data_IF_097291258214
#
_entry.id   IF_097291258214
#
_cell.length_a   1.000
_cell.length_b   1.000
_cell.length_c   1.000
_cell.angle_alpha   90.00
_cell.angle_beta   90.00
_cell.angle_gamma   90.00
#
_symmetry.space_group_name_H-M   'P 1'
#
loop_
_entity.id
_entity.type
_entity.pdbx_description
1 polymer ?
#
# COMPACT_ATOMS: atom_id res chain seq x y z
N UNK A 1 -42.48 -49.20 25.81
CA UNK A 1 -43.20 -48.40 24.77
C UNK A 1 -42.91 -46.72 25.44
N UNK A 2 -42.68 -45.59 24.50
CA UNK A 2 -42.34 -44.84 24.30
C UNK A 2 -41.93 -43.62 25.33
N UNK A 3 -41.31 -42.44 24.98
CA UNK A 3 -40.78 -42.03 23.99
C UNK A 3 -39.40 -40.82 24.83
N UNK A 4 -38.28 -41.12 24.24
CA UNK A 4 -37.29 -40.31 24.53
C UNK A 4 -37.05 -39.36 23.54
N UNK A 5 -37.76 -38.24 24.08
CA UNK A 5 -37.11 -36.53 23.24
C UNK A 5 -36.26 -36.44 23.70
N UNK A 6 -35.29 -36.21 22.41
CA UNK A 6 -34.00 -35.80 22.25
C UNK A 6 -34.04 -34.52 21.23
N UNK A 7 -34.00 -33.52 22.08
CA UNK A 7 -34.26 -31.79 21.56
C UNK A 7 -32.84 -31.40 20.72
N UNK A 8 -32.55 -31.93 19.71
CA UNK A 8 -31.23 -31.45 19.15
C UNK A 8 -31.61 -29.86 18.44
N UNK A 9 -30.66 -29.19 19.30
CA UNK A 9 -30.84 -27.66 19.02
C UNK A 9 -29.70 -27.46 17.57
N UNK A 10 -30.20 -26.79 16.52
CA UNK A 10 -30.21 -26.95 15.44
C UNK A 10 -29.17 -25.35 15.65
N UNK A 11 -27.20 -25.20 16.11
CA UNK A 11 -26.95 -24.01 15.76
C UNK A 11 -27.14 -23.95 14.36
N UNK A 12 -28.01 -23.31 13.85
CA UNK A 12 -27.65 -22.53 12.67
C UNK A 12 -26.54 -21.56 12.70
N UNK A 13 -25.51 -21.37 11.40
CA UNK A 13 -24.83 -20.61 11.84
C UNK A 13 -24.99 -19.45 11.61
N UNK A 14 -25.19 -18.23 12.49
CA UNK A 14 -25.52 -16.98 12.30
C UNK A 14 -24.40 -16.66 10.93
N UNK A 15 -25.08 -16.70 9.85
CA UNK A 15 -24.72 -15.57 8.61
C UNK A 15 -24.49 -14.18 8.95
N UNK A 16 -23.73 -13.83 9.82
CA UNK A 16 -23.38 -12.41 9.27
C UNK A 16 -23.63 -11.62 8.63
N UNK A 17 -24.40 -11.05 7.87
CA UNK A 17 -24.79 -10.54 7.27
C UNK A 17 -23.73 -9.19 7.15
N UNK A 18 -22.65 -9.11 7.14
CA UNK A 18 -21.58 -7.58 7.22
C UNK A 18 -22.00 -6.78 6.46
N UNK A 19 -22.25 -5.69 6.65
CA UNK A 19 -22.79 -4.46 5.56
C UNK A 19 -21.75 -4.30 4.82
N UNK A 20 -22.15 -4.06 3.29
CA UNK A 20 -21.09 -3.92 2.53
C UNK A 20 -20.15 -2.34 2.78
N UNK A 21 -19.07 -2.86 2.89
CA UNK A 21 -18.27 -1.65 3.46
C UNK A 21 -16.75 -2.24 3.34
N UNK A 22 -16.02 -1.61 3.66
CA UNK A 22 -14.12 -1.70 4.07
C UNK A 22 -14.64 -1.76 5.65
N UNK A 23 -13.65 -2.31 5.53
CA UNK A 23 -13.15 -3.05 7.49
C UNK A 23 -11.57 -2.60 7.46
N UNK A 24 -11.02 -2.89 8.54
CA UNK A 24 -9.74 -2.52 9.32
C UNK A 24 -8.55 -3.78 8.36
N UNK A 25 -9.57 -4.91 8.37
CA UNK A 25 -8.81 -6.05 8.10
C UNK A 25 -8.48 -6.38 6.31
N UNK A 26 -9.28 -5.27 5.28
CA UNK A 26 -8.78 -5.08 4.16
C UNK A 26 -7.89 -4.42 4.13
N UNK A 27 -7.35 -3.61 4.67
CA UNK A 27 -5.98 -3.48 4.79
C UNK A 27 -4.77 -3.97 5.47
N UNK A 28 -4.90 -5.62 5.02
CA UNK A 28 -3.82 -6.38 6.06
C UNK A 28 -3.64 -7.46 4.44
N UNK A 29 -2.33 -8.20 4.43
CA UNK A 29 -2.50 -9.24 3.51
C UNK A 29 -1.68 -10.38 4.62
N UNK A 30 -2.10 -11.68 4.40
CA UNK A 30 -1.41 -12.83 5.29
C UNK A 30 -1.04 -12.27 6.80
N UNK A 31 -1.74 -12.05 7.32
CA UNK A 31 -1.69 -11.20 8.84
C UNK A 31 -0.81 -10.01 8.97
N UNK A 32 -0.33 -9.72 8.08
CA UNK A 32 0.32 -8.35 8.40
C UNK A 32 -0.42 -7.34 7.87
N UNK A 33 -0.71 -5.86 8.84
CA UNK A 33 -1.36 -5.03 8.17
C UNK A 33 -0.55 -3.88 7.24
N UNK A 34 -0.68 -2.90 6.79
CA UNK A 34 -0.45 -1.70 6.01
C UNK A 34 0.49 -0.94 7.61
N UNK A 35 1.28 -0.41 7.03
CA UNK A 35 2.29 0.32 8.65
C UNK A 35 2.70 -0.87 9.11
N UNK A 36 2.71 -2.21 9.51
CA UNK A 36 3.38 -3.35 10.39
C UNK A 36 5.06 -2.58 10.26
N UNK A 37 5.46 -3.22 10.93
CA UNK A 37 7.25 -2.85 10.64
C UNK A 37 7.82 -4.39 10.11
N UNK A 38 9.15 -4.33 9.09
CA UNK A 38 9.11 -5.07 8.37
C UNK A 38 9.66 -6.34 9.54
N UNK A 39 9.96 -6.07 10.33
CA UNK A 39 10.14 -7.52 11.40
C UNK A 39 8.98 -8.24 11.70
N UNK A 40 7.52 -7.58 12.07
CA UNK A 40 6.10 -8.24 11.61
C UNK A 40 6.47 -9.21 10.68
N UNK A 41 6.64 -8.19 9.00
CA UNK A 41 6.50 -8.77 7.85
C UNK A 41 7.15 -9.87 8.03
N UNK A 42 8.02 -9.99 8.23
CA UNK A 42 9.24 -11.33 8.15
C UNK A 42 8.97 -12.54 9.54
N UNK A 43 8.49 -12.32 10.18
CA UNK A 43 7.71 -12.98 11.30
C UNK A 43 6.59 -13.85 10.86
N UNK A 44 5.64 -13.28 10.16
CA UNK A 44 4.29 -13.63 9.65
C UNK A 44 4.33 -14.52 8.16
N UNK A 45 5.29 -13.83 7.14
CA UNK A 45 5.36 -14.38 5.90
C UNK A 45 7.19 -14.85 5.95
N UNK A 46 7.87 -15.04 6.71
CA UNK A 46 8.96 -15.98 6.56
C UNK A 46 10.07 -15.09 5.84
N UNK A 47 11.36 -15.27 5.27
CA UNK A 47 12.32 -15.40 4.58
C UNK A 47 11.84 -14.64 2.93
N UNK A 48 12.16 -13.56 2.55
CA UNK A 48 12.09 -13.38 1.16
C UNK A 48 12.80 -14.09 0.45
N UNK A 49 12.29 -14.58 -1.11
CA UNK A 49 13.31 -14.98 -1.66
C UNK A 49 14.31 -13.98 -1.87
N UNK A 50 13.88 -12.72 -2.42
CA UNK A 50 15.00 -11.81 -2.59
C UNK A 50 14.70 -10.36 -2.39
N UNK A 51 15.07 -9.37 -2.27
CA UNK A 51 15.20 -8.40 -2.03
C UNK A 51 15.08 -7.23 -3.30
N UNK A 52 15.36 -5.62 -3.80
CA UNK A 52 15.27 -4.45 -4.58
C UNK A 52 14.71 -3.30 -4.05
N UNK A 53 15.48 -2.31 -4.22
CA UNK A 53 15.33 -0.90 -4.27
C UNK A 53 14.28 -0.95 -5.63
N UNK A 54 13.16 -0.29 -5.78
CA UNK A 54 12.56 -0.17 -6.69
C UNK A 54 11.86 1.39 -6.41
N UNK A 55 11.28 2.94 -7.34
CA UNK A 55 10.87 3.38 -7.35
C UNK A 55 9.65 3.41 -7.64
N UNK A 56 8.37 2.96 -6.84
CA UNK A 56 6.96 3.24 -7.25
C UNK A 56 6.09 4.48 -6.80
N UNK A 57 5.67 4.90 -7.64
CA UNK A 57 4.44 6.40 -7.81
C UNK A 57 5.92 7.68 -7.12
N UNK A 58 6.76 7.62 -7.49
CA UNK A 58 7.99 8.78 -7.48
C UNK A 58 8.38 8.19 -5.76
N UNK A 59 7.76 7.11 -4.87
CA UNK A 59 8.53 6.97 -3.77
C UNK A 59 9.67 5.76 -3.90
N UNK A 60 10.94 6.06 -3.06
CA UNK A 60 11.50 5.08 -3.13
C UNK A 60 11.24 4.02 -2.12
N UNK A 61 11.05 2.53 -2.52
CA UNK A 61 10.77 1.55 -1.47
C UNK A 61 11.79 0.24 -1.45
N UNK A 62 12.10 -0.16 -0.73
CA UNK A 62 12.52 -1.83 -0.42
C UNK A 62 11.47 -3.20 -0.66
N UNK A 63 11.82 -3.23 -2.18
CA UNK A 63 10.79 -4.45 -2.05
C UNK A 63 10.95 -5.80 -1.60
N UNK A 64 10.25 -7.19 -1.03
CA UNK A 64 10.41 -7.99 -1.13
C UNK A 64 9.90 -8.96 -1.84
N UNK A 65 10.36 -9.64 -2.76
CA UNK A 65 9.65 -10.78 -3.09
C UNK A 65 9.25 -12.14 -2.89
N UNK A 66 8.13 -12.49 -2.79
CA UNK A 66 8.18 -14.08 -1.96
C UNK A 66 7.17 -15.00 -3.08
N UNK A 67 7.40 -16.04 -2.52
CA UNK A 67 7.30 -17.41 -3.67
C UNK A 67 4.95 -16.58 -3.57
N UNK A 68 5.10 -17.61 -4.84
CA UNK A 68 3.83 -17.26 -5.17
C UNK A 68 3.16 -15.88 -6.00
N UNK A 69 4.19 -15.03 -6.09
CA UNK A 69 4.01 -13.79 -6.50
C UNK A 69 3.42 -12.43 -5.84
N UNK A 70 4.00 -13.23 -4.51
CA UNK A 70 3.70 -12.31 -3.54
C UNK A 70 4.80 -11.02 -3.01
N UNK A 71 4.56 -9.56 -2.90
CA UNK A 71 5.37 -8.87 -2.86
C UNK A 71 5.08 -7.61 -1.94
N UNK A 72 5.74 -7.88 -0.90
CA UNK A 72 5.74 -6.69 0.18
C UNK A 72 6.37 -5.51 -0.15
N UNK A 73 6.12 -4.26 -0.25
CA UNK A 73 7.29 -2.90 -0.06
C UNK A 73 7.43 -2.76 1.03
N UNK A 74 8.43 -1.97 1.75
CA UNK A 74 8.76 -1.09 2.78
C UNK A 74 9.47 0.27 2.98
N UNK A 75 9.06 1.24 3.30
CA UNK A 75 9.70 2.43 3.15
C UNK A 75 11.22 2.97 3.61
N UNK A 76 11.55 3.92 3.62
CA UNK A 76 12.78 4.21 4.52
C UNK A 76 12.53 3.83 6.00
N UNK A 77 11.47 3.90 6.56
CA UNK A 77 11.53 4.05 8.14
C UNK A 77 11.55 2.63 8.65
N UNK A 78 11.05 1.64 7.70
CA UNK A 78 11.14 -0.01 8.01
C UNK A 78 9.34 -0.22 7.91
N UNK A 79 8.42 0.51 7.60
CA UNK A 79 7.27 0.07 7.59
C UNK A 79 6.70 -0.22 6.40
N UNK A 80 5.75 -1.03 6.71
CA UNK A 80 5.67 -1.81 5.00
C UNK A 80 3.93 -1.04 5.14
N UNK A 81 4.51 -0.40 3.25
CA UNK A 81 3.62 0.41 2.90
C UNK A 81 3.03 -0.18 1.48
N UNK A 82 2.90 -1.34 0.88
CA UNK A 82 2.84 -1.96 0.10
C UNK A 82 2.83 -3.49 -0.06
N UNK A 83 1.13 -3.68 -0.92
CA UNK A 83 1.45 -5.39 -1.02
C UNK A 83 0.51 -5.63 -2.45
N UNK A 84 1.58 -6.43 -3.33
CA UNK A 84 1.00 -6.73 -4.37
C UNK A 84 1.06 -8.44 -4.64
N UNK A 85 -0.55 -8.72 -4.97
CA UNK A 85 -1.10 -9.95 -4.89
C UNK A 85 -1.38 -10.19 -6.63
N UNK A 86 -0.56 -10.95 -7.01
CA UNK A 86 -0.95 -11.73 -8.44
C UNK A 86 -0.85 -12.47 -8.69
N UNK A 87 -1.18 -13.84 -7.62
CA UNK A 87 -1.43 -14.70 -7.48
C UNK A 87 -2.84 -15.65 -7.46
N UNK A 88 -3.60 -16.58 -8.06
CA UNK A 88 -5.01 -17.23 -8.00
C UNK A 88 -5.32 -18.01 -6.88
N UNK A 89 -4.50 -18.32 -5.41
CA UNK A 89 -4.30 -18.60 -4.61
C UNK A 89 -4.89 -17.80 -2.81
N UNK A 90 -4.80 -16.24 -3.82
CA UNK A 90 -5.18 -15.50 -2.83
C UNK A 90 -6.36 -15.36 -2.49
N UNK A 91 -7.24 -15.19 -1.19
CA UNK A 91 -8.52 -14.92 -0.86
C UNK A 91 -8.97 -14.07 -0.20
N UNK A 92 -9.21 -12.81 -0.82
CA UNK A 92 -9.46 -11.57 0.58
C UNK A 92 -11.13 -11.95 0.74
N UNK A 93 -11.28 -11.13 1.98
CA UNK A 93 -12.47 -10.97 2.80
C UNK A 93 -13.69 -11.51 1.58
N UNK A 94 -14.62 -12.31 2.02
CA UNK A 94 -15.61 -12.56 1.59
C UNK A 94 -15.30 -13.69 0.25
N UNK A 95 -14.45 -14.25 0.15
CA UNK A 95 -13.80 -14.99 -0.86
C UNK A 95 -13.44 -14.58 -2.20
N UNK A 96 -13.27 -13.31 -2.20
CA UNK A 96 -12.66 -12.57 -3.13
C UNK A 96 -11.56 -13.40 -3.56
N UNK A 97 -11.26 -13.55 -5.10
CA UNK A 97 -9.85 -13.96 -5.12
C UNK A 97 -10.12 -13.67 -7.09
N UNK A 98 -8.94 -13.83 -7.84
CA UNK A 98 -9.05 -13.83 -9.39
C UNK A 98 -9.96 -13.98 -9.81
N UNK A 99 -10.62 -13.73 -10.93
CA UNK A 99 -11.61 -13.48 -11.53
C UNK A 99 -12.96 -13.53 -10.96
N UNK A 100 -13.04 -13.02 -9.58
CA UNK A 100 -14.66 -12.64 -9.23
C UNK A 100 -15.20 -11.12 -9.37
N UNK A 101 -16.52 -11.81 -9.71
CA UNK A 101 -17.23 -10.60 -10.51
C UNK A 101 -17.20 -9.27 -9.97
N UNK A 102 -17.06 -8.31 -10.62
CA UNK A 102 -17.90 -7.14 -10.06
C UNK A 102 -18.82 -6.78 -9.46
N UNK A 103 -19.85 -7.32 -9.37
CA UNK A 103 -21.24 -7.46 -8.23
C UNK A 103 -20.24 -8.24 -7.04
N UNK A 104 -19.86 -9.20 -7.07
CA UNK A 104 -19.44 -9.58 -5.75
C UNK A 104 -17.99 -8.87 -4.96
N UNK A 105 -17.48 -8.16 -5.79
CA UNK A 105 -16.81 -7.20 -5.31
C UNK A 105 -17.47 -6.27 -4.65
N UNK A 106 -18.83 -5.20 -5.35
CA UNK A 106 -19.35 -4.46 -4.73
C UNK A 106 -19.96 -4.56 -3.52
N UNK A 107 -20.24 -5.85 -3.53
CA UNK A 107 -21.15 -6.50 -2.59
C UNK A 107 -20.74 -6.77 -1.40
N UNK A 108 -19.27 -6.70 -1.33
CA UNK A 108 -18.03 -7.00 -0.25
C UNK A 108 -17.87 -5.57 0.14
N UNK A 109 -17.53 -4.65 -0.39
CA UNK A 109 -16.73 -3.44 -0.33
C UNK A 109 -17.28 -2.55 -0.47
N UNK A 110 -18.40 -2.52 -0.89
CA UNK A 110 -19.42 -1.55 -1.19
C UNK A 110 -19.51 -0.95 -2.68
N UNK A 111 -19.97 -0.11 -3.04
CA UNK A 111 -20.26 0.53 -4.58
C UNK A 111 -18.97 1.34 -4.56
N UNK A 112 -18.39 1.30 -6.28
CA UNK A 112 -17.22 2.18 -6.73
C UNK A 112 -17.43 2.35 -7.77
N UNK A 113 -17.15 3.50 -8.40
CA UNK A 113 -17.07 3.87 -9.85
C UNK A 113 -15.48 2.72 -10.05
N UNK A 114 -15.51 2.57 -11.70
CA UNK A 114 -14.35 2.39 -11.97
C UNK A 114 -13.06 3.24 -12.38
N UNK A 115 -12.01 3.90 -11.30
CA UNK A 115 -10.89 4.35 -12.19
C UNK A 115 -10.00 4.27 -13.10
N UNK A 116 -9.11 4.82 -14.02
CA UNK A 116 -8.39 5.30 -14.50
C UNK A 116 -6.91 4.97 -13.96
N UNK A 117 -6.06 4.00 -13.73
CA UNK A 117 -4.57 3.87 -13.09
C UNK A 117 -3.55 3.41 -14.27
N UNK A 118 -3.08 4.48 -14.62
CA UNK A 118 -2.20 4.47 -15.80
C UNK A 118 -3.01 3.38 -17.42
N UNK A 119 -4.14 3.93 -17.21
CA UNK A 119 -4.66 3.34 -18.41
C UNK A 119 -5.57 1.99 -18.09
N UNK A 120 -5.60 1.09 -16.94
CA UNK A 120 -6.03 -0.07 -16.33
C UNK A 120 -7.36 0.28 -15.44
N UNK A 121 -7.87 -0.17 -15.32
CA UNK A 121 -9.64 0.05 -14.60
C UNK A 121 -9.08 -0.73 -12.97
N UNK A 122 -9.19 0.23 -12.45
CA UNK A 122 -9.64 -0.29 -11.16
C UNK A 122 -10.64 0.33 -10.10
N UNK A 123 -11.56 -0.85 -9.38
CA UNK A 123 -12.30 -0.49 -8.00
C UNK A 123 -11.23 0.33 -7.06
N UNK A 124 -11.18 0.71 -6.20
CA UNK A 124 -9.94 1.60 -5.28
C UNK A 124 -11.03 2.08 -4.58
N UNK A 125 -10.70 1.60 -2.98
CA UNK A 125 -11.34 1.65 -1.99
C UNK A 125 -10.59 2.63 -0.57
N UNK A 126 -10.81 3.42 -0.16
CA UNK A 126 -9.57 4.26 0.71
C UNK A 126 -10.34 3.76 2.26
N UNK A 127 -9.85 4.18 3.11
CA UNK A 127 -9.72 3.71 4.44
C UNK A 127 -10.31 4.56 5.15
N UNK A 128 -11.87 4.90 6.05
CA UNK A 128 -11.73 6.24 5.99
C UNK A 128 -10.71 6.33 7.46
N UNK A 129 -10.38 7.92 7.40
CA UNK A 129 -8.98 8.63 8.80
C UNK A 129 -7.69 8.30 8.03
N UNK A 130 -7.63 7.49 7.46
CA UNK A 130 -6.60 6.89 6.36
C UNK A 130 -6.77 7.36 5.41
N UNK A 131 -6.11 8.72 4.32
CA UNK A 131 -6.74 9.32 3.12
C UNK A 131 -5.87 8.33 1.90
N UNK A 132 -4.68 7.87 2.68
CA UNK A 132 -3.28 7.32 1.76
C UNK A 132 -3.55 5.92 1.94
N UNK A 133 -4.70 5.02 2.78
CA UNK A 133 -4.26 3.75 2.93
C UNK A 133 -5.27 3.14 1.82
N UNK A 134 -4.97 2.82 0.53
CA UNK A 134 -5.69 2.02 -0.58
C UNK A 134 -5.65 0.87 -0.73
N UNK A 135 -6.94 0.03 -0.74
CA UNK A 135 -7.36 -1.37 -1.73
C UNK A 135 -7.80 -0.90 -3.04
N UNK A 136 -6.82 -1.49 -3.88
CA UNK A 136 -7.15 -1.62 -5.35
C UNK A 136 -7.08 -2.71 -6.14
N UNK A 137 -8.56 -3.16 -6.14
CA UNK A 137 -8.30 -3.87 -7.27
C UNK A 137 -9.08 -3.94 -8.70
N UNK A 138 -8.01 -4.45 -9.23
CA UNK A 138 -8.14 -4.27 -11.27
C UNK A 138 -8.80 -5.17 -11.48
N UNK A 139 -9.44 -4.64 -12.67
CA UNK A 139 -10.42 -5.51 -13.13
C UNK A 139 -10.07 -5.57 -14.68
N UNK A 140 -10.78 -6.57 -15.39
CA UNK A 140 -10.96 -6.76 -16.78
C UNK A 140 -11.39 -5.37 -17.28
N UNK A 141 -11.22 -4.74 -18.55
CA UNK A 141 -11.95 -3.54 -19.33
C UNK A 141 -13.18 -4.04 -20.07
N UNK A 142 -13.41 -5.34 -19.87
CA UNK A 142 -14.65 -6.12 -21.10
C UNK A 142 -15.81 -5.84 -19.80
N UNK A 143 -15.33 -7.16 -19.05
CA UNK A 143 -16.13 -7.77 -18.68
C UNK A 143 -16.15 -7.42 -16.65
N UNK A 144 -14.68 -6.94 -16.31
CA UNK A 144 -15.18 -6.43 -15.05
C UNK A 144 -14.63 -7.60 -13.81
N UNK A 145 -13.97 -8.85 -14.42
CA UNK A 145 -13.77 -9.84 -13.14
C UNK A 145 -12.25 -9.05 -12.89
N UNK A 146 -12.03 -9.48 -12.06
CA UNK A 146 -10.74 -9.48 -11.12
C UNK A 146 -9.72 -9.93 -11.80
N UNK A 147 -8.81 -9.05 -11.91
CA UNK A 147 -7.66 -9.30 -12.45
C UNK A 147 -5.81 -9.36 -11.65
N UNK A 148 -6.15 -8.52 -10.63
CA UNK A 148 -4.89 -8.03 -9.45
C UNK A 148 -5.94 -7.13 -8.14
N UNK A 149 -4.80 -7.62 -7.10
CA UNK A 149 -4.66 -7.19 -5.83
C UNK A 149 -4.06 -6.20 -5.73
N UNK A 150 -4.12 -5.05 -4.96
CA UNK A 150 -3.23 -4.44 -4.52
C UNK A 150 -3.08 -3.36 -3.22
N UNK A 151 -2.80 -3.51 -2.02
CA UNK A 151 -2.86 -2.91 -0.83
C UNK A 151 -1.83 -2.04 -0.79
N UNK A 152 -2.28 -0.61 -0.56
CA UNK A 152 -0.77 0.36 -0.72
C UNK A 152 -0.81 1.75 0.52
N UNK A 153 -0.27 1.84 1.18
CA UNK A 153 -0.32 3.30 1.66
C UNK A 153 0.66 4.60 0.41
N UNK A 154 1.32 3.82 -0.32
CA UNK A 154 1.71 4.82 -1.85
C UNK A 154 0.93 5.82 -2.11
N UNK A 155 0.98 6.60 -2.73
CA UNK A 155 0.43 7.84 -3.38
C UNK A 155 -0.20 6.60 -4.78
N UNK A 156 -1.35 7.04 -5.27
CA UNK A 156 -1.94 6.54 -6.64
C UNK A 156 -1.33 7.85 -7.52
N UNK A 157 -1.34 9.27 -7.75
CA UNK A 157 -1.09 10.06 -8.60
C UNK A 157 0.05 11.04 -8.22
N UNK A 158 0.36 11.45 -9.09
CA UNK A 158 1.67 12.70 -8.91
C UNK A 158 1.13 13.61 -7.58
N UNK A 159 -0.29 14.20 -8.39
CA UNK A 159 -1.33 15.16 -7.06
C UNK A 159 -1.07 14.26 -6.00
N UNK A 160 -1.22 13.17 -5.72
CA UNK A 160 -1.33 13.13 -4.11
C UNK A 160 -0.16 13.08 -3.77
N UNK A 161 1.03 12.54 -4.36
CA UNK A 161 2.32 12.40 -4.05
C UNK A 161 2.83 13.44 -3.43
N UNK A 162 2.32 14.79 -4.26
CA UNK A 162 2.85 16.15 -4.07
C UNK A 162 2.13 16.84 -2.41
N UNK A 163 0.94 16.47 -2.31
CA UNK A 163 0.01 16.80 -1.04
C UNK A 163 0.44 16.29 -0.08
N UNK A 164 1.40 15.34 -0.21
CA UNK A 164 1.57 14.52 0.71
C UNK A 164 2.89 14.80 1.14
N UNK A 165 3.72 15.26 0.03
CA UNK A 165 5.49 15.93 0.07
C UNK A 165 4.91 17.11 1.12
N UNK A 166 3.99 17.78 1.14
CA UNK A 166 3.49 19.17 1.26
C UNK A 166 3.10 18.70 2.98
N UNK A 167 2.36 17.74 3.26
CA UNK A 167 2.06 17.33 4.39
C UNK A 167 2.92 17.09 5.43
N UNK A 168 4.05 16.17 4.43
CA UNK A 168 4.82 15.72 6.02
C UNK A 168 6.07 16.90 5.83
N UNK A 169 6.62 17.76 4.90
CA UNK A 169 6.85 19.48 5.11
C UNK A 169 6.28 19.96 6.42
N UNK A 170 5.14 20.08 6.51
CA UNK A 170 3.92 21.04 7.80
C UNK A 170 4.49 19.79 8.97
N UNK A 171 4.22 18.75 9.06
CA UNK A 171 4.97 18.01 10.03
C UNK A 171 6.28 18.29 10.64
N UNK A 172 7.33 18.41 9.46
CA UNK A 172 8.80 18.56 9.95
C UNK A 172 9.24 19.87 11.25
N UNK A 173 8.20 20.60 10.82
CA UNK A 173 7.77 22.00 11.55
C UNK A 173 9.03 22.68 10.77
N UNK A 174 8.92 24.58 11.38
CA UNK A 174 9.45 25.46 10.76
C UNK A 174 11.07 25.22 11.07
N UNK A 175 12.08 25.39 10.31
CA UNK A 175 13.62 25.79 10.39
C UNK A 175 13.75 26.33 11.84
N UNK A 176 14.76 25.69 12.57
CA UNK A 176 15.31 26.35 13.93
C UNK A 176 15.73 27.83 13.16
N UNK A 177 15.06 29.17 13.91
CA UNK A 177 15.60 29.94 13.29
C UNK A 177 17.02 30.37 13.65
N UNK A 178 17.52 29.73 14.86
CA UNK A 178 18.98 29.82 15.09
C UNK A 178 20.15 29.15 13.96
N UNK A 179 19.48 28.56 12.82
CA UNK A 179 20.16 28.65 11.61
C UNK A 179 20.16 29.59 10.68
N UNK A 180 19.24 30.52 10.88
CA UNK A 180 19.43 31.91 10.50
C UNK A 180 20.69 32.92 10.76
N UNK A 181 20.96 32.15 12.16
CA UNK A 181 21.83 33.40 12.80
C UNK A 181 23.42 32.86 12.57
N UNK A 182 23.42 31.89 12.03
CA UNK A 182 25.01 31.31 11.92
C UNK A 182 25.53 32.09 10.70
N UNK A 183 26.28 33.01 11.07
CA UNK A 183 27.65 33.34 9.99
C UNK A 183 28.22 32.42 9.60
N UNK A 184 28.38 31.68 8.48
CA UNK A 184 28.94 30.56 7.93
C UNK A 184 30.41 31.54 8.22
N UNK A 185 31.03 30.81 9.00
CA UNK A 185 32.41 30.51 9.04
C UNK A 185 33.26 30.78 7.48
N UNK A 186 33.51 31.65 6.93
CA UNK A 186 34.16 31.31 5.82
C UNK A 186 35.92 31.72 5.93
N UNK A 187 36.17 32.27 7.09
CA UNK A 187 37.71 32.32 7.41
C UNK A 187 38.90 31.09 7.07
N UNK A 188 38.17 29.73 6.69
CA UNK A 188 38.59 28.89 5.84
C UNK A 188 38.53 28.71 4.54
N UNK A 189 38.23 29.91 3.19
CA UNK A 189 38.02 30.06 2.45
C UNK A 189 39.11 30.54 1.58
N UNK A 190 40.14 29.78 1.16
CA UNK A 190 41.59 30.53 0.43
C UNK A 190 40.28 31.62 -0.18
N UNK A 191 41.59 32.46 -0.38
CA UNK A 191 41.42 33.71 -1.63
C UNK A 191 41.07 33.21 -2.80
N UNK A 192 40.00 34.09 -3.35
CA UNK A 192 39.82 33.36 -4.99
C UNK A 192 40.58 33.44 -5.78
N UNK A 193 41.14 32.22 -5.98
CA UNK A 193 41.87 31.82 -7.48
C UNK A 193 40.75 32.20 -8.21
N UNK A 194 40.93 32.77 -9.11
CA UNK A 194 40.21 32.85 -10.28
C UNK A 194 40.14 31.31 -10.93
N UNK A 195 39.57 30.21 -10.98
CA UNK A 195 39.12 29.58 -12.03
C UNK A 195 39.78 29.37 -13.29
N UNK A 196 40.93 28.43 -13.81
CA UNK A 196 41.88 28.86 -14.80
C UNK A 196 41.00 27.70 -15.42
N UNK A 197 40.27 27.58 -16.10
CA UNK A 197 39.51 26.77 -17.35
C UNK A 197 40.58 26.30 -17.95
N UNK A 198 41.10 24.77 -17.78
CA UNK A 198 42.34 24.45 -18.83
C UNK A 198 41.16 24.49 -20.50
N UNK A 199 41.32 25.49 -21.61
CA UNK A 199 40.99 24.89 -22.66
C UNK A 199 42.02 23.63 -22.91
N UNK A 200 40.84 22.87 -23.56
CA UNK A 200 40.98 21.53 -24.26
C UNK A 200 41.76 21.71 -25.31
N UNK A 201 43.36 21.17 -25.30
CA UNK A 201 43.72 21.34 -26.75
C UNK A 201 43.28 20.17 -27.60
N UNK A 202 43.20 20.89 -29.09
CA UNK A 202 42.02 20.42 -30.39
C UNK A 202 42.52 18.74 -30.67
#
# INVERSE_FOLDING_TARGET
MALLLALTVLFLPTGHSEAAGLQDSDFSCRGVALGASEQELFKAWGEPLFDKAERRQGVTVKVYVYKDHYEAAVDKSGHVVDFVIKNDCYEARGGIRLGATSYWIQKTYGKAERQRIDGMPYYIYTREGHPHDHLLLGVDAQDGYLTSMRITSLPLTEEEAEKRALEDDAEEGALDPRFAEKEIDTSALGKAETPVLKEAQP
#
